data_IF_307427131019
#
_entry.id   IF_307427131019
#
_cell.length_a   1.000
_cell.length_b   1.000
_cell.length_c   1.000
_cell.angle_alpha   90.00
_cell.angle_beta   90.00
_cell.angle_gamma   90.00
#
_symmetry.space_group_name_H-M   'P 1'
#
loop_
_entity.id
_entity.type
_entity.pdbx_description
1 polymer ?
#
# COMPACT_ATOMS: atom_id res chain seq x y z
N UNK A 1 -3.02 6.56 -0.61
CA UNK A 1 -2.75 5.93 -0.94
C UNK A 1 -4.10 4.39 -1.43
N UNK A 2 -3.64 4.20 -2.23
CA UNK A 2 -4.65 3.24 -3.12
C UNK A 2 -3.88 2.15 -3.61
N UNK A 3 -3.33 0.86 -2.67
CA UNK A 3 -2.25 -0.24 -2.81
C UNK A 3 -3.57 -1.00 -3.24
N UNK A 4 -4.20 -0.81 -2.71
CA UNK A 4 -5.74 -1.59 -2.06
C UNK A 4 -6.39 -1.76 -4.10
N UNK A 5 -5.93 -0.81 -4.64
CA UNK A 5 -6.33 -0.74 -6.26
C UNK A 5 -6.39 -2.18 -7.11
N UNK A 6 -4.82 -2.57 -6.88
CA UNK A 6 -4.33 -4.21 -7.45
C UNK A 6 -4.79 -5.40 -6.19
N UNK A 7 -5.42 -5.19 -5.63
CA UNK A 7 -5.89 -6.26 -4.55
C UNK A 7 -7.28 -7.20 -5.05
N UNK A 8 -7.48 -8.35 -5.13
CA UNK A 8 -8.23 -8.79 -5.79
C UNK A 8 -9.77 -8.87 -4.86
N UNK A 9 -9.36 -8.79 -3.44
CA UNK A 9 -10.31 -8.27 -2.83
C UNK A 9 -10.64 -6.76 -2.83
N UNK A 10 -10.73 -5.80 -3.51
CA UNK A 10 -10.62 -4.57 -3.16
C UNK A 10 -12.70 -4.55 -3.60
N UNK A 11 -12.99 -4.56 -4.98
CA UNK A 11 -14.04 -4.32 -5.08
C UNK A 11 -14.88 -5.12 -4.32
N UNK A 12 -14.58 -6.42 -3.57
CA UNK A 12 -15.69 -6.97 -2.77
C UNK A 12 -15.43 -6.28 -1.42
N UNK A 13 -14.36 -5.80 -0.93
CA UNK A 13 -14.55 -5.29 0.48
C UNK A 13 -14.98 -3.48 0.49
N UNK A 14 -15.10 -3.32 -0.87
CA UNK A 14 -15.82 -1.77 -1.27
C UNK A 14 -17.59 -2.45 -1.08
N UNK A 15 -17.60 -2.99 -1.93
CA UNK A 15 -19.09 -3.58 -1.88
C UNK A 15 -19.71 -3.85 -0.61
N UNK A 16 -19.41 -5.22 0.14
CA UNK A 16 -19.78 -4.96 1.27
C UNK A 16 -19.40 -3.45 2.32
N UNK A 17 -18.81 -2.68 2.54
CA UNK A 17 -18.61 -1.29 3.54
C UNK A 17 -19.89 -0.96 2.45
N UNK A 18 -20.22 -0.74 1.36
CA UNK A 18 -21.09 0.08 0.74
C UNK A 18 -22.74 -0.30 1.25
N UNK A 19 -23.09 -1.77 1.34
CA UNK A 19 -23.86 -2.16 1.65
C UNK A 19 -24.08 -2.69 3.05
N UNK A 20 -23.46 -1.99 3.73
CA UNK A 20 -23.74 -2.17 5.20
C UNK A 20 -24.53 -0.69 5.64
N UNK A 21 -25.51 -1.24 6.78
CA UNK A 21 -26.63 0.31 6.64
C UNK A 21 -25.54 0.97 7.89
N UNK A 22 -26.50 2.50 7.78
CA UNK A 22 -26.20 3.38 8.53
C UNK A 22 -27.00 3.94 9.56
N UNK A 23 -28.32 3.47 9.64
CA UNK A 23 -29.50 4.49 9.94
C UNK A 23 -29.46 5.50 9.86
N UNK A 24 -29.23 6.28 8.59
CA UNK A 24 -29.31 7.35 8.26
C UNK A 24 -29.86 7.70 6.87
N UNK A 25 -30.04 9.18 6.55
CA UNK A 25 -30.99 9.22 5.25
C UNK A 25 -30.03 10.31 4.58
N UNK A 26 -30.34 10.41 3.13
CA UNK A 26 -29.85 11.82 2.20
C UNK A 26 -28.44 11.63 2.57
N UNK A 27 -27.64 13.08 2.05
CA UNK A 27 -26.21 13.06 2.35
C UNK A 27 -25.72 12.95 3.82
N UNK A 28 -26.31 12.95 4.71
CA UNK A 28 -25.42 12.40 6.13
C UNK A 28 -25.41 10.42 5.73
N UNK A 29 -26.34 9.37 5.48
CA UNK A 29 -25.89 8.36 4.85
C UNK A 29 -24.78 8.02 3.99
N UNK A 30 -24.35 9.05 2.89
CA UNK A 30 -23.45 9.01 1.88
C UNK A 30 -22.24 9.34 3.06
N UNK A 31 -22.31 10.47 3.45
CA UNK A 31 -21.14 11.05 4.38
C UNK A 31 -20.92 9.44 5.34
N UNK A 32 -21.23 8.82 5.78
CA UNK A 32 -21.15 7.73 6.82
C UNK A 32 -20.50 6.88 6.09
N UNK A 33 -21.53 6.17 5.09
CA UNK A 33 -20.38 5.60 4.31
C UNK A 33 -19.28 6.03 3.64
N UNK A 34 -19.22 7.03 3.38
CA UNK A 34 -17.87 6.97 2.69
C UNK A 34 -16.84 7.08 3.44
N UNK A 35 -17.22 7.87 4.99
CA UNK A 35 -16.27 7.53 6.21
C UNK A 35 -15.75 6.33 7.03
N UNK A 36 -16.95 5.43 6.71
CA UNK A 36 -16.52 3.89 7.53
C UNK A 36 -15.82 3.51 6.32
N UNK A 37 -15.77 3.77 4.87
CA UNK A 37 -14.75 3.27 3.84
C UNK A 37 -13.72 3.49 3.80
N UNK A 38 -13.97 4.85 4.13
CA UNK A 38 -12.01 5.54 4.52
C UNK A 38 -11.36 4.98 5.39
N UNK A 39 -11.83 4.62 6.66
CA UNK A 39 -11.14 4.20 7.91
C UNK A 39 -11.16 2.58 7.46
N UNK A 40 -11.84 1.85 7.03
CA UNK A 40 -11.41 -0.13 6.99
C UNK A 40 -10.49 0.40 5.43
N UNK A 41 -10.37 1.00 4.97
CA UNK A 41 -8.96 1.02 3.31
C UNK A 41 -7.80 1.55 4.53
N UNK A 42 -7.95 2.58 5.36
CA UNK A 42 -6.87 2.95 6.19
C UNK A 42 -6.23 1.84 6.75
N UNK A 43 -7.47 0.71 7.68
CA UNK A 43 -6.91 -0.18 8.28
C UNK A 43 -6.38 -1.36 7.31
N UNK A 44 -7.11 -1.16 6.47
CA UNK A 44 -6.38 -2.36 5.44
C UNK A 44 -5.40 -2.06 4.71
N UNK A 45 -4.50 -1.04 4.18
CA UNK A 45 -3.59 -0.10 3.94
C UNK A 45 -2.16 -0.76 4.68
N UNK A 46 -2.72 -0.61 6.39
CA UNK A 46 -1.63 -1.04 7.35
C UNK A 46 -1.56 -2.26 7.76
N UNK A 47 -2.78 -3.26 7.30
CA UNK A 47 -2.62 -4.59 7.52
C UNK A 47 -2.14 -5.44 6.62
N UNK A 48 -2.24 -5.09 5.26
CA UNK A 48 -1.90 -5.96 3.90
C UNK A 48 -0.83 -5.60 3.61
N UNK A 49 -0.46 -4.10 3.81
CA UNK A 49 0.72 -3.72 2.81
C UNK A 49 1.85 -3.06 3.96
N UNK A 50 1.41 -3.47 5.38
CA UNK A 50 2.50 -3.16 6.52
C UNK A 50 2.70 -1.88 6.39
N UNK A 51 4.05 -1.92 7.35
CA UNK A 51 4.78 -0.83 7.61
C UNK A 51 5.75 -1.03 6.31
N UNK A 52 5.18 -0.90 5.18
CA UNK A 52 6.21 -0.79 4.11
C UNK A 52 7.83 -0.70 3.92
N UNK A 53 8.14 0.72 5.08
CA UNK A 53 9.34 0.69 5.53
C UNK A 53 9.78 -0.04 6.77
N UNK A 54 9.27 -0.47 7.54
CA UNK A 54 9.87 -1.29 8.65
C UNK A 54 9.96 -2.22 7.79
N UNK A 55 9.15 -3.61 7.04
CA UNK A 55 9.54 -4.38 6.01
C UNK A 55 10.59 -4.45 5.04
N UNK A 56 11.12 -3.00 4.62
CA UNK A 56 12.18 -2.74 3.82
C UNK A 56 13.50 -2.85 4.73
N UNK A 57 13.27 -2.17 5.72
CA UNK A 57 14.50 -2.24 6.87
C UNK A 57 14.62 -3.73 7.59
N UNK A 58 13.57 -4.38 7.59
CA UNK A 58 13.82 -5.73 8.19
C UNK A 58 14.59 -6.62 7.03
N UNK A 59 14.16 -6.14 5.67
CA UNK A 59 14.94 -6.91 4.36
C UNK A 59 16.33 -6.95 4.32
N UNK A 60 16.63 -5.57 4.67
CA UNK A 60 17.73 -4.99 4.20
C UNK A 60 18.95 -5.47 5.38
N UNK A 61 18.29 -5.43 6.84
CA UNK A 61 19.32 -6.13 7.52
C UNK A 61 19.48 -7.74 7.58
N UNK A 62 18.15 -8.41 7.08
CA UNK A 62 18.28 -9.60 7.17
C UNK A 62 18.87 -10.27 5.82
N UNK A 63 19.52 -9.54 4.39
CA UNK A 63 20.15 -9.37 3.81
C UNK A 63 21.81 -9.51 4.69
N UNK A 64 21.99 -8.17 4.97
CA UNK A 64 23.15 -8.04 5.39
C UNK A 64 23.60 -9.24 6.73
N UNK A 65 22.85 -9.54 7.18
CA UNK A 65 23.16 -10.57 7.67
C UNK A 65 23.77 -11.84 7.45
N UNK A 66 22.87 -12.12 6.03
CA UNK A 66 23.15 -13.06 5.39
C UNK A 66 24.10 -13.19 4.59
N UNK A 67 24.39 -12.25 3.89
CA UNK A 67 25.86 -11.78 3.40
C UNK A 67 26.88 -11.87 4.34
N UNK A 68 26.97 -11.57 5.46
CA UNK A 68 28.05 -11.74 6.40
C UNK A 68 27.80 -13.39 6.54
N UNK A 69 27.14 -14.17 6.95
CA UNK A 69 27.19 -15.64 7.19
C UNK A 69 27.71 -16.53 5.88
N UNK A 70 27.68 -15.86 5.04
CA UNK A 70 28.27 -16.36 3.33
C UNK A 70 29.73 -16.14 3.44
N UNK A 71 30.36 -14.60 3.53
CA UNK A 71 31.44 -14.30 4.04
C UNK A 71 32.78 -14.87 5.35
N UNK A 72 31.78 -15.41 5.76
CA UNK A 72 31.88 -16.23 7.54
C UNK A 72 32.41 -17.54 6.83
N UNK A 73 31.39 -18.38 6.16
CA UNK A 73 31.16 -19.28 5.67
C UNK A 73 30.88 -19.65 4.07
N UNK A 74 31.77 -19.42 3.27
CA UNK A 74 31.03 -19.96 1.52
C UNK A 74 30.68 -21.15 1.43
N UNK A 75 29.47 -21.43 1.73
CA UNK A 75 28.92 -22.73 1.16
C UNK A 75 27.38 -22.83 0.76
N UNK A 76 27.15 -23.88 0.01
CA UNK A 76 25.56 -23.78 -1.12
C UNK A 76 24.73 -23.78 0.15
N UNK A 77 24.55 -23.75 1.14
CA UNK A 77 23.63 -23.59 1.82
C UNK A 77 23.42 -21.93 2.22
N UNK A 78 24.47 -21.62 2.97
CA UNK A 78 24.67 -19.86 2.65
C UNK A 78 24.29 -18.82 2.09
N UNK A 79 24.68 -19.18 0.59
CA UNK A 79 24.36 -18.95 -0.96
C UNK A 79 22.74 -18.67 -1.14
N UNK A 80 22.51 -19.97 -0.78
CA UNK A 80 20.37 -20.37 -1.06
C UNK A 80 19.95 -18.89 -0.34
N UNK A 81 20.30 -19.36 1.01
CA UNK A 81 19.62 -18.46 1.88
C UNK A 81 20.19 -17.05 1.64
N UNK A 82 21.51 -16.75 1.27
CA UNK A 82 21.50 -15.33 0.79
C UNK A 82 20.39 -14.71 -0.82
N UNK A 83 20.62 -15.77 -1.49
CA UNK A 83 19.63 -15.24 -2.64
C UNK A 83 18.05 -15.15 -1.71
N UNK A 84 17.46 -16.16 -1.03
CA UNK A 84 16.47 -16.01 -0.69
C UNK A 84 15.75 -14.52 0.03
N UNK A 85 16.93 -14.12 0.63
CA UNK A 85 17.16 -12.70 1.46
C UNK A 85 16.94 -11.76 0.34
N UNK A 86 18.05 -12.56 -0.83
CA UNK A 86 17.45 -10.73 -1.98
C UNK A 86 16.63 -11.07 -2.65
N UNK A 87 15.65 -11.84 -2.96
CA UNK A 87 14.25 -12.12 -3.46
C UNK A 87 13.52 -11.76 -2.61
N UNK A 88 13.17 -11.83 -0.94
CA UNK A 88 12.70 -11.18 -0.03
C UNK A 88 12.86 -9.58 -0.42
N UNK A 89 13.87 -9.23 -0.44
CA UNK A 89 14.32 -7.98 -0.64
C UNK A 89 13.71 -7.07 -1.77
N UNK A 90 13.93 -7.52 -2.95
CA UNK A 90 13.45 -7.43 -4.07
C UNK A 90 12.00 -7.37 -4.28
N UNK A 91 11.61 -7.91 -3.77
CA UNK A 91 9.47 -8.04 -3.77
C UNK A 91 9.39 -7.13 -2.86
N UNK A 92 10.02 -6.24 -2.01
CA UNK A 92 9.51 -5.00 -1.18
C UNK A 92 10.03 -4.39 -2.05
N UNK A 93 11.40 -3.99 -2.69
CA UNK A 93 11.41 -2.87 -3.55
C UNK A 93 10.40 -2.46 -4.89
N UNK A 94 10.11 -3.38 -5.45
CA UNK A 94 9.18 -3.92 -6.38
C UNK A 94 7.61 -3.02 -5.62
N UNK A 95 7.32 -3.51 -4.23
CA UNK A 95 6.02 -2.82 -3.58
C UNK A 95 6.78 -0.92 -3.36
N UNK A 96 7.73 -0.58 -3.23
CA UNK A 96 8.03 0.56 -2.80
C UNK A 96 8.21 1.22 -4.13
N UNK A 97 8.43 0.89 -5.29
CA UNK A 97 8.23 1.60 -6.53
C UNK A 97 7.20 1.74 -7.02
N UNK A 98 5.97 0.88 -6.73
CA UNK A 98 4.84 0.88 -7.36
C UNK A 98 3.92 2.25 -5.87
N UNK A 99 4.20 1.99 -4.53
CA UNK A 99 4.22 2.93 -3.71
C UNK A 99 4.43 4.62 -4.57
N UNK A 100 5.64 4.60 -4.76
CA UNK A 100 6.09 6.38 -5.34
C UNK A 100 5.41 6.49 -6.62
N UNK A 101 5.02 5.40 -7.45
CA UNK A 101 4.58 5.53 -8.40
C UNK A 101 2.85 6.19 -8.66
N UNK A 102 2.29 5.40 -7.62
CA UNK A 102 0.90 6.08 -6.90
C UNK A 102 0.98 7.09 -6.75
N UNK A 103 2.02 7.41 -5.91
CA UNK A 103 1.95 8.65 -4.97
C UNK A 103 2.21 10.09 -5.82
N UNK A 104 2.89 9.66 -7.03
CA UNK A 104 2.94 10.50 -8.27
C UNK A 104 2.02 10.93 -8.73
N UNK A 105 1.37 9.54 -9.39
CA UNK A 105 0.10 9.81 -9.99
C UNK A 105 -1.01 10.56 -9.05
N UNK A 106 -1.32 10.26 -7.89
CA UNK A 106 -2.40 11.11 -6.84
C UNK A 106 -1.82 12.16 -7.11
N UNK A 107 -0.82 12.92 -6.87
CA UNK A 107 -0.42 14.29 -6.89
C UNK A 107 -0.57 14.89 -8.02
N UNK A 108 -0.08 14.35 -9.18
CA UNK A 108 -0.40 14.69 -10.29
C UNK A 108 -1.64 15.04 -10.78
N UNK A 109 -2.82 14.10 -10.77
CA UNK A 109 -4.39 14.03 -11.21
C UNK A 109 -4.90 14.80 -9.93
N UNK A 110 -4.49 15.57 -8.75
CA UNK A 110 -4.74 16.56 -7.72
C UNK A 110 -4.62 17.89 -8.31
N UNK A 111 -3.67 18.11 -8.93
CA UNK A 111 -3.16 19.39 -9.57
C UNK A 111 -3.23 19.31 -10.82
N UNK A 112 -4.58 18.38 -11.41
CA UNK A 112 -5.26 18.50 -12.58
C UNK A 112 -6.54 18.89 -12.34
N UNK A 113 -7.08 18.58 -10.88
CA UNK A 113 -8.29 18.71 -10.72
C UNK A 113 -8.71 19.99 -9.49
N UNK A 114 -7.45 20.74 -9.74
CA UNK A 114 -7.45 22.14 -9.03
C UNK A 114 -8.33 22.59 -10.46
N UNK A 115 -9.57 22.24 -10.55
CA UNK A 115 -10.25 23.92 -11.33
C UNK A 115 -10.02 25.17 -10.66
N UNK A 116 -9.25 26.07 -11.36
CA UNK A 116 -8.85 27.29 -10.98
C UNK A 116 -10.46 27.76 -10.23
N UNK A 117 -10.83 28.65 -9.04
CA UNK A 117 -11.47 28.94 -8.22
C UNK A 117 -12.48 30.30 -9.87
N UNK A 118 -11.63 30.44 -10.43
CA UNK A 118 -12.54 30.67 -11.59
C UNK A 118 -14.13 30.51 -12.58
N UNK A 119 -13.77 28.82 -12.20
CA UNK A 119 -15.35 28.82 -12.79
C UNK A 119 -16.34 28.02 -11.66
N UNK A 120 -16.48 29.38 -10.93
CA UNK A 120 -17.58 29.81 -10.75
C UNK A 120 -18.47 31.11 -10.63
N UNK A 121 -18.91 30.95 -11.52
CA UNK A 121 -19.84 32.24 -11.78
C UNK A 121 -20.52 30.95 -12.89
N UNK A 122 -21.83 30.73 -12.70
CA UNK A 122 -23.52 30.35 -13.57
C UNK A 122 -24.31 29.95 -12.83
#
# INVERSE_FOLDING_TARGET
MRMWMRHHDLLNTIEQSWKAPTGTYGLINLQQKLYRLKQHLKWWNKNIFGDLFANMRMAQELVLSKEKAYVDSPCEVNLIELNKANAALANVLAMEEDFWRQKATCKGLMKGNEIPSFFTLL
#
